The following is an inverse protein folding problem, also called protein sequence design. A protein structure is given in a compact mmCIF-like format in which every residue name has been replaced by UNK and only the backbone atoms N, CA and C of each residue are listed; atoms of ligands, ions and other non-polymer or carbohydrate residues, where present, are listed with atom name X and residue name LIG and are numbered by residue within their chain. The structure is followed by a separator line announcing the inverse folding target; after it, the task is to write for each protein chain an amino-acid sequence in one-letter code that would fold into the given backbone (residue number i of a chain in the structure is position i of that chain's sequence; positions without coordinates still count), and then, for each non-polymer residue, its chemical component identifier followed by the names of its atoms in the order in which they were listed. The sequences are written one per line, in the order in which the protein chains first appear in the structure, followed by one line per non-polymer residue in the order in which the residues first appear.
data_IF_044970570737
#
_entry.id   IF_044970570737
#
_cell.length_a   1.000
_cell.length_b   1.000
_cell.length_c   1.000
_cell.angle_alpha   90.00
_cell.angle_beta   90.00
_cell.angle_gamma   90.00
#
_symmetry.space_group_name_H-M   'P 1'
#
loop_
_entity.id
_entity.type
_entity.pdbx_description
1 polymer ?
#
# COMPACT_ATOMS: atom_id res chain seq x y z
N UNK A 1 -14.01 3.39 -4.68
CA UNK A 1 -13.59 5.17 -5.02
C UNK A 1 -12.94 5.95 -4.07
N UNK A 2 -12.22 6.69 -3.36
CA UNK A 2 -11.86 7.14 -2.24
C UNK A 2 -11.47 8.39 -3.12
N UNK A 3 -11.72 9.57 -2.29
CA UNK A 3 -11.36 10.80 -2.50
C UNK A 3 -9.53 10.86 -2.20
N UNK A 4 -9.57 11.47 -3.78
CA UNK A 4 -7.71 11.78 -4.66
C UNK A 4 -7.84 12.57 -5.71
N UNK A 5 -6.82 13.25 -5.88
CA UNK A 5 -7.15 14.00 -7.01
C UNK A 5 -7.10 14.97 -7.42
N UNK A 6 -8.14 15.84 -5.75
CA UNK A 6 -9.23 16.94 -5.55
C UNK A 6 -8.29 18.10 -6.52
N UNK A 7 -7.81 17.95 -6.58
CA UNK A 7 -6.34 19.43 -6.92
C UNK A 7 -6.59 19.23 -8.91
N UNK A 8 -6.84 18.14 -8.97
CA UNK A 8 -7.02 18.08 -11.18
C UNK A 8 -8.98 18.10 -11.39
N UNK A 9 -8.95 17.04 -9.86
CA UNK A 9 -10.79 16.86 -10.30
C UNK A 9 -11.66 17.85 -10.18
N UNK A 10 -11.35 18.98 -9.58
CA UNK A 10 -11.93 19.96 -7.89
C UNK A 10 -12.76 19.21 -7.14
N UNK A 11 -13.39 18.11 -7.15
CA UNK A 11 -14.41 17.45 -6.62
C UNK A 11 -14.36 16.04 -6.44
N UNK A 12 -15.26 14.69 -5.83
CA UNK A 12 -15.60 13.82 -5.13
C UNK A 12 -15.86 13.27 -6.66
N UNK A 13 -17.12 13.56 -6.82
CA UNK A 13 -18.01 13.58 -8.24
C UNK A 13 -17.45 13.31 -9.86
N UNK A 14 -16.67 14.55 -10.14
CA UNK A 14 -15.81 15.00 -11.20
C UNK A 14 -14.74 13.49 -11.18
N UNK A 15 -14.46 13.06 -10.18
CA UNK A 15 -13.22 12.13 -9.65
C UNK A 15 -13.84 10.38 -10.09
N UNK A 16 -14.86 10.42 -9.89
CA UNK A 16 -16.21 9.61 -9.59
C UNK A 16 -16.44 9.15 -11.23
N UNK A 17 -16.84 10.23 -11.99
CA UNK A 17 -17.36 10.69 -13.17
C UNK A 17 -16.22 9.99 -14.15
N UNK A 18 -14.69 10.42 -14.04
CA UNK A 18 -13.61 9.96 -14.90
C UNK A 18 -13.09 8.30 -14.67
N UNK A 19 -13.43 8.29 -13.58
CA UNK A 19 -13.29 6.90 -13.40
C UNK A 19 -14.50 5.47 -14.23
N UNK A 20 -15.56 6.03 -14.05
CA UNK A 20 -16.46 5.50 -14.63
C UNK A 20 -16.44 5.44 -15.99
N UNK A 21 -15.41 6.25 -16.54
CA UNK A 21 -15.19 5.79 -18.24
C UNK A 21 -15.16 4.63 -18.68
N UNK A 22 -13.99 3.81 -17.56
CA UNK A 22 -13.63 2.18 -17.68
C UNK A 22 -14.94 1.49 -18.86
N UNK A 23 -15.96 1.48 -18.26
CA UNK A 23 -17.34 0.67 -18.34
C UNK A 23 -17.87 1.16 -19.28
N UNK A 24 -18.01 2.55 -19.96
CA UNK A 24 -18.23 3.64 -21.25
C UNK A 24 -18.83 2.71 -22.03
N UNK A 25 -17.60 1.96 -22.49
CA UNK A 25 -17.48 1.08 -24.02
C UNK A 25 -17.76 -0.68 -23.71
N UNK A 26 -18.31 -0.68 -22.48
CA UNK A 26 -18.47 -2.45 -21.98
C UNK A 26 -19.62 -2.79 -23.10
N UNK A 27 -19.94 -3.92 -23.75
CA UNK A 27 -20.96 -4.69 -23.84
C UNK A 27 -21.44 -5.74 -23.12
N UNK A 28 -22.73 -6.38 -23.34
CA UNK A 28 -23.30 -7.48 -23.21
C UNK A 28 -21.89 -8.94 -22.48
N UNK A 29 -20.90 -8.91 -23.52
CA UNK A 29 -19.69 -9.71 -23.61
C UNK A 29 -19.17 -9.79 -22.44
N UNK A 30 -18.89 -8.34 -22.33
CA UNK A 30 -17.89 -7.94 -21.12
C UNK A 30 -18.04 -8.47 -19.45
N UNK A 31 -17.54 -8.04 -18.50
CA UNK A 31 -17.53 -8.43 -17.39
C UNK A 31 -16.80 -6.56 -16.53
N UNK A 32 -17.75 -6.41 -15.94
CA UNK A 32 -17.30 -5.28 -14.81
C UNK A 32 -17.11 -5.68 -13.52
N UNK A 33 -15.94 -6.17 -12.88
CA UNK A 33 -15.55 -6.50 -11.87
C UNK A 33 -15.44 -5.35 -10.38
N UNK A 34 -15.97 -5.21 -9.55
CA UNK A 34 -16.27 -4.39 -8.47
C UNK A 34 -16.23 -4.71 -7.20
N UNK A 35 -15.47 -3.73 -6.35
CA UNK A 35 -15.44 -3.34 -4.94
C UNK A 35 -17.17 -3.97 -4.44
N UNK A 36 -17.82 -4.67 -3.68
CA UNK A 36 -19.31 -4.88 -3.73
C UNK A 36 -19.40 -3.38 -2.02
N UNK A 37 -18.26 -3.21 -1.41
CA UNK A 37 -18.23 -2.06 -0.39
C UNK A 37 -18.75 -0.71 -0.85
N UNK A 38 -18.36 -0.76 -2.55
CA UNK A 38 -18.50 0.70 -3.47
C UNK A 38 -19.31 0.20 -4.37
N UNK A 39 -19.74 -0.64 -4.27
CA UNK A 39 -21.64 -0.87 -5.07
C UNK A 39 -22.19 0.33 -5.33
N UNK A 40 -22.37 1.06 -4.45
CA UNK A 40 -22.93 2.58 -4.09
C UNK A 40 -22.72 3.04 -5.61
N UNK A 41 -22.14 3.16 -6.04
CA UNK A 41 -20.79 3.99 -7.25
C UNK A 41 -21.58 4.11 -8.74
N UNK A 42 -22.07 2.41 -8.67
CA UNK A 42 -22.65 1.98 -9.85
C UNK A 42 -23.50 1.45 -9.94
N UNK A 43 -24.94 1.21 -8.48
CA UNK A 43 -25.79 0.92 -8.38
C UNK A 43 -27.07 1.52 -9.17
N UNK A 44 -26.77 3.02 -9.51
CA UNK A 44 -27.66 3.75 -10.44
C UNK A 44 -27.19 3.75 -11.82
N UNK A 45 -26.27 3.12 -12.28
CA UNK A 45 -25.92 2.59 -13.57
C UNK A 45 -26.21 2.00 -14.50
N UNK A 46 -27.07 2.16 -15.89
CA UNK A 46 -27.15 1.37 -16.55
C UNK A 46 -25.94 0.29 -17.54
N UNK A 47 -25.37 -0.16 -16.66
CA UNK A 47 -24.29 -1.23 -17.17
C UNK A 47 -25.33 -2.73 -18.39
N UNK A 48 -24.22 -2.39 -19.40
CA UNK A 48 -23.94 -2.98 -20.40
C UNK A 48 -23.42 -4.69 -19.59
N UNK A 49 -22.26 -4.55 -19.05
CA UNK A 49 -21.44 -5.24 -18.90
C UNK A 49 -22.07 -5.99 -17.98
N UNK A 50 -22.00 -7.43 -17.57
CA UNK A 50 -22.10 -8.23 -16.48
C UNK A 50 -21.19 -7.74 -15.10
N UNK A 51 -21.88 -7.48 -14.21
CA UNK A 51 -20.79 -7.12 -13.04
C UNK A 51 -20.95 -8.62 -12.17
N UNK A 52 -19.79 -8.62 -11.41
CA UNK A 52 -19.74 -9.24 -10.54
C UNK A 52 -18.82 -8.62 -9.71
N UNK A 53 -18.74 -9.08 -8.22
CA UNK A 53 -18.22 -8.67 -7.10
C UNK A 53 -16.68 -9.13 -6.41
N UNK A 54 -16.20 -7.80 -5.89
CA UNK A 54 -15.47 -9.22 -4.71
C UNK A 54 -15.32 -8.71 -3.44
N UNK A 55 -15.05 -9.31 -2.30
CA UNK A 55 -14.93 -8.89 -0.98
C UNK A 55 -14.55 -9.49 -0.33
N UNK A 56 -13.98 -8.75 1.29
CA UNK A 56 -12.96 -9.73 1.64
C UNK A 56 -13.72 -10.35 3.32
N UNK A 57 -15.27 -9.93 3.38
CA UNK A 57 -15.93 -9.66 4.38
C UNK A 57 -16.92 -10.21 4.32
N UNK A 58 -17.85 -10.72 3.30
CA UNK A 58 -18.61 -11.71 3.07
C UNK A 58 -19.18 -12.49 1.77
N UNK A 59 -19.79 -13.04 1.54
CA UNK A 59 -20.09 -13.50 0.06
C UNK A 59 -20.55 -12.88 -0.98
N UNK A 60 -20.21 -12.88 -1.81
CA UNK A 60 -20.90 -11.83 -2.93
C UNK A 60 -21.57 -12.85 -4.19
N UNK A 61 -22.23 -12.44 -4.93
CA UNK A 61 -21.76 -12.54 -6.90
C UNK A 61 -20.63 -12.62 -7.69
N UNK A 62 -19.49 -13.47 -7.15
CA UNK A 62 -18.22 -13.40 -7.98
C UNK A 62 -17.11 -14.25 -6.55
N UNK A 63 -15.86 -13.32 -6.45
CA UNK A 63 -15.18 -13.87 -5.45
C UNK A 63 -15.12 -13.31 -3.97
N UNK A 64 -14.88 -13.82 -3.51
CA UNK A 64 -14.56 -13.61 -1.74
C UNK A 64 -13.86 -14.72 -0.50
N UNK A 65 -14.00 -14.12 0.44
CA UNK A 65 -13.10 -15.05 1.68
C UNK A 65 -14.30 -16.24 2.21
N UNK A 66 -14.03 -16.52 2.66
CA UNK A 66 -14.39 -17.78 3.37
C UNK A 66 -13.94 -18.81 4.50
N UNK A 67 -13.91 -18.72 5.74
CA UNK A 67 -13.20 -19.40 6.59
C UNK A 67 -11.60 -19.53 6.02
N UNK A 68 -11.25 -18.48 5.69
CA UNK A 68 -10.06 -17.92 5.63
C UNK A 68 -9.25 -18.64 3.97
N UNK A 69 -10.22 -18.94 3.27
CA UNK A 69 -10.32 -19.50 1.97
C UNK A 69 -10.55 -18.26 0.88
N UNK A 70 -9.94 -17.75 -0.25
CA UNK A 70 -10.43 -16.98 -1.57
C UNK A 70 -10.80 -18.38 -2.19
N UNK A 71 -12.49 -18.18 -2.76
CA UNK A 71 -13.92 -18.94 -2.90
C UNK A 71 -14.10 -17.88 -4.22
N UNK A 72 -14.45 -19.06 -5.32
CA UNK A 72 -15.25 -17.99 -6.67
C UNK A 72 -16.41 -19.10 -6.76
N UNK A 73 -17.49 -19.28 -7.11
CA UNK A 73 -18.48 -20.06 -7.26
C UNK A 73 -18.77 -21.51 -6.18
N UNK A 74 -18.38 -21.41 -4.92
CA UNK A 74 -18.36 -22.17 -3.49
C UNK A 74 -16.99 -23.27 -3.99
N UNK A 75 -15.97 -22.56 -4.48
CA UNK A 75 -14.99 -23.86 -5.03
C UNK A 75 -13.48 -22.69 -4.15
N UNK A 76 -13.39 -23.28 -3.53
CA UNK A 76 -12.07 -23.03 -2.38
C UNK A 76 -10.93 -22.76 -3.31
N UNK A 77 -9.59 -21.66 -3.89
CA UNK A 77 -9.09 -21.85 -4.41
C UNK A 77 -7.80 -21.64 -3.54
N UNK A 78 -7.22 -21.04 -3.02
CA UNK A 78 -6.38 -20.93 -1.73
C UNK A 78 -6.89 -20.37 -0.19
N UNK A 79 -5.74 -20.94 0.10
CA UNK A 79 -6.21 -20.44 1.98
C UNK A 79 -4.81 -18.90 1.93
N UNK A 80 -5.55 -17.89 2.50
CA UNK A 80 -4.74 -16.71 2.45
C UNK A 80 -3.86 -16.64 3.39
N UNK A 81 -3.27 -17.41 4.21
CA UNK A 81 -2.10 -18.16 4.94
C UNK A 81 -1.15 -18.20 4.05
N UNK A 82 -1.47 -19.03 2.84
CA UNK A 82 -0.28 -18.76 1.88
C UNK A 82 -0.01 -18.12 0.80
N UNK A 83 -0.37 -16.72 1.07
CA UNK A 83 -0.35 -15.65 0.54
C UNK A 83 0.89 -14.73 0.37
N UNK A 84 2.03 -15.07 -0.42
CA UNK A 84 3.22 -13.82 0.08
C UNK A 84 2.70 -12.63 0.66
N UNK A 85 1.94 -11.68 -0.18
CA UNK A 85 1.68 -10.82 0.09
C UNK A 85 0.76 -10.10 1.42
N UNK A 86 1.50 -9.20 2.25
CA UNK A 86 0.91 -9.33 3.37
C UNK A 86 0.00 -8.12 3.02
N UNK A 87 -1.22 -8.05 4.06
CA UNK A 87 -2.18 -6.84 4.66
C UNK A 87 -3.57 -7.29 4.04
N UNK A 88 -4.46 -6.81 4.39
CA UNK A 88 -5.83 -6.96 3.74
C UNK A 88 -6.11 -6.07 2.51
N UNK A 89 -5.62 -5.07 2.57
CA UNK A 89 -5.84 -3.99 1.47
C UNK A 89 -5.43 -4.54 0.16
N UNK A 90 -3.92 -5.77 0.33
CA UNK A 90 -3.75 -6.99 -0.91
C UNK A 90 -4.99 -7.70 -1.47
N UNK A 91 -5.37 -8.03 0.19
CA UNK A 91 -6.66 -9.34 -0.34
C UNK A 91 -7.78 -8.63 -1.14
N UNK A 92 -7.92 -7.30 -1.45
CA UNK A 92 -9.09 -6.96 -1.76
C UNK A 92 -8.63 -6.51 -3.41
N UNK A 93 -6.75 -6.30 -4.06
CA UNK A 93 -6.44 -6.75 -5.07
C UNK A 93 -6.31 -8.11 -5.64
N UNK A 94 -5.51 -8.84 -4.65
CA UNK A 94 -5.76 -9.95 -4.77
C UNK A 94 -6.73 -10.90 -5.33
N UNK A 95 -7.88 -10.56 -4.90
CA UNK A 95 -9.67 -10.89 -5.13
C UNK A 95 -9.65 -10.36 -6.70
N UNK A 96 -9.92 -9.02 -6.84
CA UNK A 96 -10.08 -8.31 -8.22
C UNK A 96 -9.28 -9.47 -9.16
N UNK A 97 -7.99 -9.49 -9.52
CA UNK A 97 -6.75 -10.03 -10.03
C UNK A 97 -7.60 -11.34 -10.15
N UNK A 98 -7.55 -12.21 -9.10
CA UNK A 98 -7.40 -13.34 -9.17
C UNK A 98 -9.38 -13.64 -10.14
N UNK A 99 -10.12 -12.81 -9.77
CA UNK A 99 -11.53 -12.94 -10.73
C UNK A 99 -11.56 -12.52 -11.96
N UNK A 100 -10.37 -11.76 -12.55
CA UNK A 100 -10.24 -11.16 -13.64
C UNK A 100 -9.53 -12.10 -14.38
N UNK A 101 -8.34 -12.77 -13.92
CA UNK A 101 -7.65 -14.33 -14.39
C UNK A 101 -8.68 -15.20 -14.36
N UNK A 102 -9.44 -15.53 -13.55
CA UNK A 102 -10.52 -16.53 -13.48
C UNK A 102 -11.48 -16.12 -15.10
N UNK A 103 -11.38 -14.88 -15.35
CA UNK A 103 -12.82 -14.97 -16.31
C UNK A 103 -12.13 -14.68 -17.88
N UNK A 104 -10.84 -14.35 -17.70
CA UNK A 104 -9.95 -14.50 -18.93
C UNK A 104 -9.33 -16.05 -19.18
N UNK A 105 -10.03 -17.41 -18.50
CA UNK A 105 -9.64 -18.32 -19.17
C UNK A 105 -7.89 -18.62 -18.35
N UNK A 106 -7.68 -17.99 -17.61
CA UNK A 106 -6.22 -18.79 -16.78
C UNK A 106 -6.59 -19.83 -15.87
N UNK A 107 -5.66 -20.99 -16.36
CA UNK A 107 -5.72 -21.84 -15.40
C UNK A 107 -5.38 -21.57 -13.91
N UNK A 108 -6.86 -22.51 -12.99
CA UNK A 108 -6.45 -22.06 -11.32
C UNK A 108 -4.86 -22.16 -10.64
N UNK A 109 -4.24 -23.30 -11.55
CA UNK A 109 -2.72 -23.81 -11.20
C UNK A 109 -1.93 -22.62 -11.56
N UNK A 110 -1.96 -21.51 -12.47
CA UNK A 110 -0.86 -20.90 -12.98
C UNK A 110 -1.53 -19.36 -12.23
N UNK A 111 -2.66 -19.52 -11.59
CA UNK A 111 -3.22 -18.67 -10.48
C UNK A 111 -2.68 -18.56 -9.04
N UNK A 112 -2.58 -19.49 -8.96
CA UNK A 112 -2.14 -20.39 -7.56
C UNK A 112 -0.51 -20.16 -7.36
N UNK A 113 0.56 -21.22 -8.30
CA UNK A 113 1.90 -20.45 -8.52
C UNK A 113 2.19 -19.40 -8.73
N UNK A 114 1.12 -18.33 -9.18
CA UNK A 114 1.84 -17.26 -9.22
C UNK A 114 1.45 -16.48 -7.80
N UNK A 115 0.61 -16.85 -7.01
CA UNK A 115 0.15 -16.10 -5.61
C UNK A 115 1.15 -16.32 -4.37
N UNK A 116 1.41 -17.93 -4.81
CA UNK A 116 2.54 -18.31 -3.62
C UNK A 116 4.32 -17.70 -4.12
N UNK A 117 4.09 -17.19 -4.91
CA UNK A 117 5.63 -16.46 -5.74
C UNK A 117 5.59 -14.86 -5.50
N UNK A 118 4.32 -14.39 -5.66
CA UNK A 118 4.59 -12.91 -6.41
C UNK A 118 5.18 -11.99 -4.82
N UNK A 119 6.08 -11.13 -4.72
CA UNK A 119 6.37 -10.93 -3.30
C UNK A 119 5.96 -9.87 -3.14
N UNK A 120 5.66 -8.86 -4.56
CA UNK A 120 4.67 -7.77 -4.61
C UNK A 120 5.47 -6.83 -5.95
N UNK A 121 4.95 -5.42 -5.82
CA UNK A 121 5.49 -5.07 -6.64
C UNK A 121 6.75 -3.62 -6.06
N UNK A 122 7.80 -3.52 -7.02
CA UNK A 122 8.86 -2.61 -6.37
C UNK A 122 8.53 -1.40 -5.74
N UNK A 123 8.83 -0.74 -4.58
CA UNK A 123 8.14 0.31 -4.08
C UNK A 123 7.28 0.28 -3.18
N UNK A 124 6.51 -0.40 -3.55
CA UNK A 124 4.86 -0.58 -3.01
C UNK A 124 4.85 -1.94 -1.56
N UNK A 125 5.44 -1.04 -0.19
CA UNK A 125 5.30 -1.84 1.12
C UNK A 125 6.73 -3.19 0.46
N UNK A 126 7.45 -3.09 -0.04
CA UNK A 126 8.29 -4.52 -0.88
C UNK A 126 9.40 -4.36 0.68
N UNK A 127 9.14 -5.83 0.83
CA UNK A 127 10.15 -6.63 1.98
C UNK A 127 11.32 -6.44 1.06
N UNK A 128 12.69 -5.71 1.78
CA UNK A 128 13.50 -5.60 1.07
C UNK A 128 14.62 -6.71 1.91
N UNK A 129 14.39 -7.06 2.96
CA UNK A 129 15.25 -8.02 4.06
C UNK A 129 15.24 -7.93 5.37
N UNK A 130 16.12 -8.96 5.75
CA UNK A 130 15.98 -9.12 7.40
C UNK A 130 17.37 -8.75 7.86
N UNK A 131 17.56 -7.87 8.55
CA UNK A 131 18.83 -7.51 9.22
C UNK A 131 19.01 -8.50 10.77
N UNK A 132 19.79 -8.82 11.50
CA UNK A 132 19.21 -9.34 12.81
C UNK A 132 17.56 -10.13 12.54
N UNK A 133 16.69 -9.22 13.85
CA UNK A 133 15.53 -9.40 14.07
C UNK A 133 14.87 -8.83 13.22
N UNK A 134 14.94 -7.94 12.59
CA UNK A 134 14.65 -6.28 12.30
C UNK A 134 14.37 -6.39 10.51
N UNK A 135 12.83 -6.36 10.51
CA UNK A 135 12.61 -6.56 9.15
C UNK A 135 12.41 -4.79 8.09
N UNK A 136 13.21 -4.68 7.11
CA UNK A 136 12.61 -3.19 6.48
C UNK A 136 12.28 -3.88 5.19
N UNK A 137 11.09 -2.61 5.31
CA UNK A 137 9.87 -2.20 3.64
C UNK A 137 10.50 -1.05 3.40
N UNK A 138 10.40 -1.24 2.14
CA UNK A 138 10.28 0.05 0.75
C UNK A 138 8.98 -0.03 0.68
N UNK A 139 8.30 1.84 0.90
CA UNK A 139 6.62 1.84 0.36
C UNK A 139 7.00 3.23 -0.23
N UNK A 140 8.27 3.52 -1.09
CA UNK A 140 8.68 4.59 -1.55
C UNK A 140 7.97 5.40 -2.65
N UNK A 141 6.81 4.54 -3.13
CA UNK A 141 5.55 4.82 -3.83
C UNK A 141 4.35 5.76 -3.20
N UNK A 142 4.43 5.53 -1.82
CA UNK A 142 3.62 5.99 -0.96
C UNK A 142 3.44 7.83 -0.52
N UNK A 143 3.35 8.42 -2.02
CA UNK A 143 3.23 9.80 -2.33
C UNK A 143 2.63 10.52 -1.12
N UNK A 144 1.80 9.81 -0.74
CA UNK A 144 0.10 10.86 -0.21
C UNK A 144 0.14 10.20 1.51
N UNK A 145 -0.64 10.76 2.09
CA UNK A 145 -1.39 10.17 3.47
C UNK A 145 -1.86 9.18 3.22
N UNK A 146 -2.55 8.82 2.59
CA UNK A 146 -3.59 7.85 2.24
C UNK A 146 -3.07 6.40 1.70
N UNK A 147 -1.90 6.63 1.46
CA UNK A 147 -0.98 5.32 1.00
C UNK A 147 -0.48 5.00 2.29
N UNK A 148 0.60 5.86 2.96
CA UNK A 148 0.91 5.35 3.90
C UNK A 148 0.34 5.52 4.93
N UNK A 149 -1.09 5.76 5.18
CA UNK A 149 -2.23 5.36 6.70
C UNK A 149 -2.29 3.89 6.66
N UNK A 150 -2.65 3.45 4.95
CA UNK A 150 -2.74 1.32 4.65
C UNK A 150 -1.34 0.78 4.87
N UNK A 151 0.10 1.37 4.96
CA UNK A 151 1.62 0.98 5.31
C UNK A 151 1.66 1.05 6.76
N UNK A 152 1.20 2.16 7.49
CA UNK A 152 1.38 1.81 8.96
C UNK A 152 0.37 1.10 9.57
N UNK A 153 -0.53 0.63 9.21
CA UNK A 153 -1.88 -0.10 9.51
C UNK A 153 -1.43 -1.62 9.51
N UNK A 154 -0.20 -2.03 8.45
CA UNK A 154 0.04 -3.09 8.26
C UNK A 154 0.72 -4.01 8.69
N UNK A 155 1.09 -3.51 9.96
CA UNK A 155 2.34 -4.06 10.87
C UNK A 155 1.81 -4.08 12.49
N UNK A 156 1.73 -4.85 13.04
CA UNK A 156 1.30 -5.07 14.48
C UNK A 156 2.78 -5.02 15.43
N UNK A 157 3.64 -4.96 14.79
CA UNK A 157 5.13 -4.74 15.46
C UNK A 157 5.62 -2.86 15.42
N UNK A 158 6.55 -2.70 16.02
CA UNK A 158 6.99 -1.79 16.33
C UNK A 158 7.51 -1.13 15.60
N UNK A 159 7.26 0.45 14.65
CA UNK A 159 7.59 1.12 13.82
C UNK A 159 8.49 1.49 14.12
N UNK A 160 9.98 1.67 13.14
CA UNK A 160 10.78 3.37 12.91
C UNK A 160 9.78 3.27 11.88
N UNK A 161 10.07 4.71 11.86
CA UNK A 161 9.03 5.15 10.43
C UNK A 161 9.38 6.06 9.89
N UNK A 162 9.97 6.15 8.43
CA UNK A 162 10.86 6.90 7.86
C UNK A 162 10.26 7.75 6.41
N UNK A 163 10.03 9.03 6.82
CA UNK A 163 8.41 9.88 6.11
C UNK A 163 9.58 11.46 5.81
N UNK A 164 9.01 11.90 4.58
CA UNK A 164 9.24 12.97 4.26
C UNK A 164 9.76 12.89 2.63
N UNK A 165 9.75 14.65 2.41
CA UNK A 165 9.94 14.85 0.92
C UNK A 165 9.26 16.19 0.50
N UNK A 166 8.94 16.53 -0.56
CA UNK A 166 8.30 17.57 -1.23
C UNK A 166 6.90 17.99 -0.68
N UNK A 167 7.25 19.51 -0.05
CA UNK A 167 6.27 19.85 0.47
C UNK A 167 5.27 20.74 -0.66
N UNK A 168 4.10 19.98 -0.37
CA UNK A 168 3.06 20.20 -1.30
C UNK A 168 2.12 21.44 -0.64
N UNK A 169 2.46 21.75 0.87
CA UNK A 169 1.26 22.93 2.07
C UNK A 169 0.62 21.96 2.22
N UNK A 170 0.98 20.45 2.26
CA UNK A 170 -0.46 19.67 3.43
C UNK A 170 0.35 19.72 4.72
N UNK A 171 -0.95 19.32 5.86
CA UNK A 171 -0.79 19.20 6.98
C UNK A 171 -0.68 17.46 7.14
N UNK A 172 -0.33 17.26 7.99
CA UNK A 172 -0.64 15.32 8.24
C UNK A 172 -0.89 15.11 9.29
N UNK A 173 -1.80 15.77 10.03
CA UNK A 173 -2.68 15.24 11.15
C UNK A 173 -3.39 13.82 11.11
N UNK A 174 -3.81 13.89 9.86
CA UNK A 174 -4.87 12.88 9.35
C UNK A 174 -4.05 11.10 9.25
N UNK A 175 -2.44 11.49 9.78
CA UNK A 175 -1.87 10.21 9.93
C UNK A 175 -1.73 9.52 11.61
N UNK A 176 -2.17 10.73 12.10
CA UNK A 176 -2.37 10.61 14.11
C UNK A 176 -3.21 9.08 14.33
N UNK A 177 -3.82 9.20 14.39
CA UNK A 177 -4.78 7.39 14.30
C UNK A 177 -4.03 6.13 13.64
N UNK A 178 -3.49 6.66 13.13
CA UNK A 178 -2.87 5.06 12.45
C UNK A 178 -0.71 5.35 13.04
N UNK A 179 -0.77 6.45 13.87
CA UNK A 179 0.91 5.77 14.76
C UNK A 179 0.72 5.30 15.72
N UNK A 180 -0.16 4.33 16.18
CA UNK A 180 0.09 3.61 17.08
C UNK A 180 0.86 2.82 17.49
N UNK A 181 1.55 1.85 16.61
CA UNK A 181 2.63 0.98 16.46
C UNK A 181 3.95 1.76 16.14
N UNK A 182 3.83 3.25 15.86
CA UNK A 182 4.74 3.94 15.53
C UNK A 182 5.79 4.10 16.51
N UNK A 183 7.02 3.58 16.68
CA UNK A 183 7.54 3.73 17.84
C UNK A 183 9.12 4.88 17.83
N UNK A 184 9.47 5.48 16.66
CA UNK A 184 10.54 6.28 16.36
C UNK A 184 10.24 6.54 14.64
N UNK A 185 10.21 8.24 14.27
CA UNK A 185 10.38 8.76 13.31
C UNK A 185 11.25 9.59 12.75
N UNK A 186 12.36 9.20 11.45
CA UNK A 186 13.58 9.57 10.77
C UNK A 186 12.58 10.70 9.83
N UNK A 187 13.05 11.81 10.11
CA UNK A 187 12.27 12.52 9.27
C UNK A 187 12.87 12.82 7.92
N UNK A 188 12.79 13.63 6.77
CA UNK A 188 13.82 13.93 6.22
C UNK A 188 13.00 14.93 4.61
N UNK A 189 14.11 15.92 4.29
CA UNK A 189 12.89 16.12 2.62
C UNK A 189 12.82 17.68 3.48
N UNK A 190 11.78 18.52 2.44
CA UNK A 190 10.96 19.76 3.00
C UNK A 190 10.17 19.79 3.95
N UNK A 191 9.46 18.52 4.20
CA UNK A 191 8.50 18.44 4.95
C UNK A 191 8.90 17.99 6.44
N UNK A 192 10.50 17.98 6.53
CA UNK A 192 11.41 17.46 8.15
C UNK A 192 10.23 18.21 9.27
N UNK A 193 10.63 19.17 8.91
CA UNK A 193 10.02 20.26 9.96
C UNK A 193 8.44 20.12 10.70
N UNK A 194 7.60 19.39 9.59
CA UNK A 194 6.63 19.61 9.86
C UNK A 194 5.41 17.79 10.60
N UNK A 195 6.98 16.82 10.37
CA UNK A 195 6.44 15.78 10.80
C UNK A 195 7.58 15.35 12.31
N UNK A 196 8.44 16.02 12.31
CA UNK A 196 9.08 16.18 13.40
C UNK A 196 8.21 17.23 14.62
N UNK A 197 7.41 18.39 14.11
CA UNK A 197 6.34 18.30 15.13
C UNK A 197 5.06 17.44 14.98
N UNK A 198 4.26 16.56 14.39
CA UNK A 198 3.56 16.30 14.31
C UNK A 198 4.58 14.95 15.54
N UNK A 199 5.39 14.22 15.05
CA UNK A 199 6.08 13.06 16.10
C UNK A 199 5.76 13.55 17.75
N UNK A 200 6.41 14.94 17.58
CA UNK A 200 7.06 15.39 19.21
C UNK A 200 5.28 15.77 19.66
N UNK A 201 4.33 15.93 19.04
CA UNK A 201 3.12 16.06 19.41
C UNK A 201 2.56 15.22 20.07
N UNK A 202 2.75 14.00 19.27
CA UNK A 202 2.54 12.16 19.71
C UNK A 202 3.54 11.40 20.20
N UNK A 203 4.48 12.14 21.15
CA UNK A 203 5.47 11.85 22.45
C UNK A 203 6.33 10.99 21.84
N UNK A 204 6.27 10.47 20.00
CA UNK A 204 7.89 9.76 19.54
C UNK A 204 9.05 9.99 19.52
N UNK A 205 9.86 9.33 19.39
CA UNK A 205 11.04 9.73 19.13
C UNK A 205 11.29 9.85 18.08
N UNK A 206 12.03 11.47 17.53
CA UNK A 206 12.45 11.66 16.13
C UNK A 206 13.66 12.37 15.51
N UNK A 207 13.73 11.87 14.80
CA UNK A 207 15.10 11.69 14.39
C UNK A 207 15.40 12.83 12.79
N UNK A 208 16.03 13.44 12.85
CA UNK A 208 16.18 14.30 11.28
C UNK A 208 17.57 13.80 10.54
N UNK A 209 17.26 13.62 9.75
CA UNK A 209 18.06 13.08 8.58
C UNK A 209 17.93 14.17 6.93
N UNK A 210 19.29 14.03 6.41
CA UNK A 210 19.63 14.86 5.01
C UNK A 210 18.61 14.54 4.20
N UNK A 211 18.54 12.77 4.33
CA UNK A 211 17.92 12.28 2.94
C UNK A 211 17.86 10.90 3.13
N UNK A 212 17.26 9.53 2.55
CA UNK A 212 16.81 8.55 2.59
C UNK A 212 17.85 7.65 2.84
N UNK A 213 19.12 7.92 2.49
CA UNK A 213 20.18 7.06 2.72
C UNK A 213 20.79 7.93 3.94
N UNK A 214 20.95 8.45 4.67
CA UNK A 214 21.18 9.36 6.25
C UNK A 214 20.33 8.81 7.07
N UNK A 215 18.92 8.45 6.60
CA UNK A 215 17.90 8.20 7.33
C UNK A 215 18.27 6.66 7.65
N UNK A 216 18.43 5.85 7.09
CA UNK A 216 18.67 4.82 6.82
C UNK A 216 19.84 4.64 7.82
N UNK A 217 21.11 5.19 7.87
CA UNK A 217 22.30 5.35 8.73
C UNK A 217 21.48 5.69 10.28
N UNK A 218 21.06 6.73 10.34
CA UNK A 218 20.19 6.72 11.91
C UNK A 218 19.42 5.86 12.09
N UNK A 219 18.94 4.80 11.39
CA UNK A 219 18.23 3.49 11.94
C UNK A 219 18.90 3.09 12.94
N UNK A 220 20.12 2.64 12.60
CA UNK A 220 21.20 2.06 13.32
C UNK A 220 21.68 2.62 14.88
N UNK A 221 21.48 3.95 14.95
CA UNK A 221 21.61 4.39 16.44
C UNK A 221 20.41 4.06 17.21
N UNK A 222 19.12 3.18 16.94
CA UNK A 222 18.01 3.72 17.39
C UNK A 222 17.04 2.38 17.81
N UNK A 223 17.67 0.93 16.84
CA UNK A 223 16.70 0.09 16.33
C UNK A 223 17.08 -0.94 17.16
N UNK A 224 15.79 -1.65 17.86
CA UNK A 224 15.73 -2.40 18.75
C UNK A 224 15.20 -4.11 18.26
N UNK A 225 15.47 -4.83 19.05
CA UNK A 225 14.79 -6.49 18.40
C UNK A 225 13.75 -6.27 17.87
N UNK A 226 13.19 -6.74 16.49
CA UNK A 226 12.09 -7.22 15.84
C UNK A 226 11.15 -5.36 15.73
N UNK A 227 11.76 -4.61 15.38
CA UNK A 227 12.00 -3.25 14.96
C UNK A 227 11.48 -3.53 13.58
N UNK A 228 10.27 -3.23 12.78
CA UNK A 228 9.96 -2.70 11.44
C UNK A 228 10.56 -1.36 11.07
N UNK A 229 11.44 -1.50 10.52
CA UNK A 229 11.91 -0.15 9.03
C UNK A 229 11.09 0.08 8.31
N UNK A 230 10.00 0.73 8.19
CA UNK A 230 9.37 1.19 6.74
C UNK A 230 9.46 2.45 6.39
N UNK A 231 10.44 2.68 4.94
CA UNK A 231 9.73 3.74 4.41
C UNK A 231 8.87 4.17 3.60
N UNK A 232 7.61 4.55 4.21
CA UNK A 232 6.80 5.60 3.63
C UNK A 232 6.36 6.23 3.77
N UNK A 233 6.97 7.74 2.75
CA UNK A 233 7.16 9.08 2.70
C UNK A 233 5.91 9.66 3.03
N UNK A 234 4.61 9.67 2.53
CA UNK A 234 3.56 10.01 2.57
C UNK A 234 3.78 11.42 1.49
N UNK A 235 5.07 11.76 1.04
CA UNK A 235 5.07 13.12 0.38
C UNK A 235 5.89 12.89 -0.93
N UNK A 236 5.76 12.91 -1.92
CA UNK A 236 6.79 13.27 -3.85
C UNK A 236 8.02 13.03 -2.79
N UNK A 237 9.12 12.83 -4.20
CA UNK A 237 10.56 12.58 -3.64
C UNK A 237 11.28 13.54 -4.20
N UNK A 238 10.23 14.84 -5.16
CA UNK A 238 10.85 15.81 -6.31
C UNK A 238 11.77 16.68 -5.67
N UNK A 239 12.00 17.23 -4.61
CA UNK A 239 13.03 17.55 -3.88
C UNK A 239 14.41 17.41 -3.32
N UNK A 240 14.91 15.92 -3.28
CA UNK A 240 15.53 15.07 -3.11
C UNK A 240 16.53 14.14 -4.37
N UNK A 241 14.78 13.61 -4.99
CA UNK A 241 15.26 12.65 -6.26
C UNK A 241 14.36 13.00 -7.22
N UNK A 242 14.96 12.92 -8.38
CA UNK A 242 14.08 12.75 -9.72
C UNK A 242 12.66 11.88 -9.48
N UNK A 243 12.96 10.89 -9.04
CA UNK A 243 11.85 9.93 -9.18
C UNK A 243 11.43 8.80 -7.57
N UNK A 244 9.75 8.51 -7.26
CA UNK A 244 10.46 7.65 -6.11
C UNK A 244 10.81 6.69 -5.85
N UNK A 245 10.95 5.97 -7.56
CA UNK A 245 12.09 4.44 -7.57
C UNK A 245 13.24 5.15 -7.21
N UNK A 246 13.53 6.06 -7.32
CA UNK A 246 15.42 6.34 -6.98
C UNK A 246 15.29 6.55 -5.94
N UNK A 247 14.42 7.06 -5.01
CA UNK A 247 14.08 7.10 -3.30
C UNK A 247 14.19 5.79 -3.00
N UNK A 248 13.44 5.02 -3.31
CA UNK A 248 13.34 3.68 -2.90
C UNK A 248 14.47 2.56 -3.80
N UNK A 249 15.16 3.02 -4.01
CA UNK A 249 16.43 1.80 -4.73
C UNK A 249 17.86 2.40 -4.14
N UNK A 250 17.51 4.04 -3.27
CA UNK A 250 18.51 4.46 -2.20
C UNK A 250 18.35 3.84 -1.11
N UNK A 251 17.01 3.62 -0.84
CA UNK A 251 16.79 3.24 0.67
C UNK A 251 17.51 1.62 0.45
N UNK A 252 17.40 0.64 -0.71
CA UNK A 252 17.56 -0.54 -0.74
C UNK A 252 19.02 -0.74 -0.61
N UNK A 253 19.54 0.16 -1.35
CA UNK A 253 21.04 0.42 -1.20
C UNK A 253 22.12 0.43 -0.22
N UNK A 254 21.44 1.55 0.39
CA UNK A 254 21.52 1.29 1.75
C UNK A 254 21.53 1.31 2.81
N UNK A 255 20.09 0.45 3.10
CA UNK A 255 20.11 -1.40 3.80
C UNK A 255 21.39 -2.54 3.53
N UNK A 256 21.04 -2.39 2.35
CA UNK A 256 21.99 -3.68 1.78
C UNK A 256 23.65 -3.55 2.29
N UNK A 257 24.14 -2.14 2.39
CA UNK A 257 25.22 -1.99 2.89
C UNK A 257 25.91 -1.41 4.10
N UNK A 258 24.53 -2.08 5.24
CA UNK A 258 24.17 -2.49 6.33
C UNK A 258 24.16 -3.82 6.84
N UNK A 259 24.27 -5.27 5.76
CA UNK A 259 24.48 -6.24 6.07
C UNK A 259 25.48 -6.57 6.17
N UNK A 260 25.98 -7.84 7.09
CA UNK A 260 27.28 -8.33 7.74
C UNK A 260 28.10 -8.89 5.80
N UNK A 261 28.87 -8.44 5.57
CA UNK A 261 30.00 -8.97 4.54
C UNK A 261 30.25 -10.41 4.84
N UNK A 262 29.81 -11.24 4.03
CA UNK A 262 29.63 -13.09 4.19
C UNK A 262 31.53 -13.06 3.39
#
# INVERSE_FOLDING_TARGET
IYSAHLDYHENLENYQNAKKQIYKNQTEEDYLICNYHQRQVIESEELKAKTLYFSTQQEVDGIYIKDGFIVYKGVRIINTEDLVLPGEHNLENILAAVLACILAGVPIKAIIDSLTTFSGIEHRLQYVGTNRTNKYYNDSKATNTLATQFALNSFNQPIIWLCGGLDRGNEFDELIPYMENVRAMVVFGQTKAKFAKLGNSQGKSVIEANNVEDAVDKVQDIIEPNDVVLLSPACASWDQYSTFEERGEKFIERFRAHLPSY
#
